data_IF_487024363551
#
_entry.id   IF_487024363551
#
_cell.length_a   1.000
_cell.length_b   1.000
_cell.length_c   1.000
_cell.angle_alpha   90.00
_cell.angle_beta   90.00
_cell.angle_gamma   90.00
#
_symmetry.space_group_name_H-M   'P 1'
#
loop_
_entity.id
_entity.type
_entity.pdbx_description
1 polymer ?
#
# COMPACT_ATOMS: atom_id res chain seq x y z
N UNK A 1 17.58 8.34 -12.63
CA UNK A 1 16.28 8.19 -12.28
C UNK A 1 15.48 7.77 -13.30
N UNK A 2 14.60 6.65 -13.60
CA UNK A 2 13.79 6.13 -14.24
C UNK A 2 12.08 7.00 -13.77
N UNK A 3 11.54 7.20 -15.12
CA UNK A 3 10.65 7.75 -15.40
C UNK A 3 9.57 6.75 -15.42
N UNK A 4 8.36 6.65 -14.71
CA UNK A 4 7.57 5.75 -14.89
C UNK A 4 6.34 6.85 -14.75
N UNK A 5 5.86 7.25 -16.72
CA UNK A 5 4.65 7.86 -16.51
C UNK A 5 4.15 9.14 -16.34
N UNK A 6 4.37 9.31 -15.16
CA UNK A 6 3.33 10.07 -13.67
C UNK A 6 4.45 11.14 -13.71
N UNK A 7 4.40 12.37 -14.03
CA UNK A 7 5.30 13.72 -13.68
C UNK A 7 6.33 12.91 -12.82
N UNK A 8 5.50 13.04 -11.51
CA UNK A 8 5.81 12.76 -9.72
C UNK A 8 6.67 11.20 -9.65
N UNK A 9 5.99 10.13 -10.45
CA UNK A 9 6.55 9.31 -10.57
C UNK A 9 8.38 8.53 -10.96
N UNK A 10 9.23 9.57 -10.02
CA UNK A 10 10.40 9.48 -10.09
C UNK A 10 11.45 8.64 -8.87
N UNK A 11 11.76 7.94 -8.95
CA UNK A 11 12.60 7.00 -8.35
C UNK A 11 14.39 7.58 -7.87
N UNK A 12 14.38 8.91 -7.03
CA UNK A 12 16.14 8.78 -6.76
C UNK A 12 16.73 8.54 -6.01
N UNK A 13 17.92 7.63 -6.52
CA UNK A 13 18.63 7.25 -5.36
C UNK A 13 17.95 5.79 -4.45
N UNK A 14 18.23 5.67 -3.43
CA UNK A 14 17.09 5.06 -2.69
C UNK A 14 15.85 5.52 -1.74
N UNK A 15 15.98 7.06 -2.14
CA UNK A 15 14.40 7.33 -1.63
C UNK A 15 13.50 7.50 -2.48
N UNK A 16 11.67 7.25 -2.56
CA UNK A 16 11.43 7.38 -3.27
C UNK A 16 10.52 5.95 -3.83
N UNK A 17 11.29 4.77 -3.40
CA UNK A 17 11.09 3.18 -3.57
C UNK A 17 9.40 3.00 -3.13
N UNK A 18 9.31 1.72 -4.18
CA UNK A 18 7.81 1.33 -3.40
C UNK A 18 8.09 0.33 -2.07
N UNK A 19 9.11 -0.04 -2.32
CA UNK A 19 9.65 -0.97 -1.11
C UNK A 19 10.11 -0.17 0.40
N UNK A 20 10.08 1.32 0.21
CA UNK A 20 10.53 2.12 1.47
C UNK A 20 9.67 2.59 2.09
N UNK A 21 8.63 3.03 0.99
CA UNK A 21 7.36 3.69 1.09
C UNK A 21 6.18 2.62 1.84
N UNK A 22 6.32 1.31 1.49
CA UNK A 22 5.79 -0.05 2.09
C UNK A 22 6.27 -0.29 3.35
N UNK A 23 7.71 -0.20 4.08
CA UNK A 23 7.72 -0.67 5.05
C UNK A 23 7.40 0.68 5.93
N UNK A 24 7.22 2.13 5.84
CA UNK A 24 6.99 3.17 6.89
C UNK A 24 5.74 2.91 7.17
N UNK A 25 5.19 2.49 6.05
CA UNK A 25 3.48 2.43 6.33
C UNK A 25 3.22 0.99 7.44
N UNK A 26 3.85 0.18 7.17
CA UNK A 26 3.45 -1.06 7.76
C UNK A 26 4.10 -0.42 8.96
N UNK A 27 5.20 -0.32 9.22
CA UNK A 27 5.35 0.56 10.42
C UNK A 27 4.54 0.89 11.48
N UNK A 28 3.73 2.01 10.62
CA UNK A 28 3.16 2.70 11.06
C UNK A 28 1.33 1.91 11.42
N UNK A 29 1.52 0.50 11.14
CA UNK A 29 0.21 -0.33 11.47
C UNK A 29 -0.71 -0.13 10.14
N UNK A 30 -0.32 0.28 9.13
CA UNK A 30 -1.11 0.32 7.64
C UNK A 30 -0.36 -1.50 7.14
N UNK A 31 -2.14 -1.83 6.95
CA UNK A 31 -2.03 -2.99 5.87
C UNK A 31 -1.79 -2.84 4.47
N UNK A 32 -0.55 -3.49 4.10
CA UNK A 32 -0.29 -2.64 2.80
C UNK A 32 -0.14 -4.21 1.55
N UNK A 33 -0.73 -3.84 0.71
CA UNK A 33 -0.40 -4.84 -0.47
C UNK A 33 0.38 -5.07 -1.63
N UNK A 34 1.22 -6.09 -1.60
CA UNK A 34 2.19 -6.07 -3.03
C UNK A 34 1.49 -5.89 -4.33
N UNK A 35 0.45 -6.17 -4.74
CA UNK A 35 -0.32 -6.54 -5.95
C UNK A 35 -1.52 -5.56 -5.62
N UNK A 36 -2.22 -4.64 -6.80
CA UNK A 36 -3.70 -4.45 -6.62
C UNK A 36 -4.46 -4.88 -6.08
N UNK A 37 -4.49 -6.65 -6.74
CA UNK A 37 -5.28 -7.46 -6.28
C UNK A 37 -5.54 -8.03 -4.74
N UNK A 38 -4.25 -7.52 -4.73
CA UNK A 38 -4.25 -8.00 -2.62
C UNK A 38 -4.57 -6.69 -1.92
N UNK A 39 -4.55 -5.48 -2.67
CA UNK A 39 -5.15 -4.20 -1.76
C UNK A 39 -6.66 -4.47 -1.63
N UNK A 40 -7.09 -4.59 -2.93
CA UNK A 40 -8.60 -5.11 -2.90
C UNK A 40 -9.31 -6.53 -2.02
N UNK A 41 -8.30 -7.22 -1.78
CA UNK A 41 -8.84 -8.63 -0.69
C UNK A 41 -8.48 -7.78 0.75
N UNK A 42 -7.67 -6.96 1.22
CA UNK A 42 -7.36 -6.78 2.64
C UNK A 42 -8.67 -5.67 2.40
N UNK A 43 -9.42 -4.98 1.58
CA UNK A 43 -10.34 -3.83 2.21
C UNK A 43 -11.46 -4.85 2.16
N UNK A 44 -12.03 -6.05 1.06
CA UNK A 44 -12.89 -6.74 1.38
C UNK A 44 -12.75 -7.50 3.22
N UNK A 45 -11.50 -7.93 3.25
CA UNK A 45 -11.73 -8.13 4.94
C UNK A 45 -11.94 -7.63 5.68
N UNK A 46 -11.60 -6.60 5.65
CA UNK A 46 -11.47 -5.26 6.56
C UNK A 46 -13.16 -4.43 6.63
N UNK A 47 -13.83 -4.60 5.55
CA UNK A 47 -15.35 -4.95 5.82
C UNK A 47 -16.48 -5.84 5.96
N UNK A 48 -15.75 -7.21 6.10
CA UNK A 48 -16.21 -8.30 6.73
C UNK A 48 -16.15 -8.38 8.54
N UNK A 49 -14.77 -7.78 8.72
CA UNK A 49 -14.46 -7.77 10.14
C UNK A 49 -15.83 -6.44 10.58
N UNK A 50 -16.01 -5.60 9.93
CA UNK A 50 -16.44 -4.48 10.57
C UNK A 50 -18.27 -4.91 10.31
N UNK A 51 -18.98 -5.57 9.78
CA UNK A 51 -19.51 -5.72 9.36
C UNK A 51 -20.41 -6.92 10.36
N UNK A 52 -19.21 -7.78 10.84
CA UNK A 52 -19.57 -8.40 11.75
C UNK A 52 -19.51 -8.22 13.46
N UNK A 53 -18.53 -7.40 13.43
CA UNK A 53 -18.32 -6.62 14.51
C UNK A 53 -19.58 -5.72 15.14
N UNK A 54 -20.51 -5.34 14.24
CA UNK A 54 -21.56 -4.39 14.92
C UNK A 54 -23.65 -5.24 15.33
N UNK A 55 -22.72 -6.99 15.71
CA UNK A 55 -23.59 -7.52 16.44
C UNK A 55 -23.97 -7.93 17.37
#
# INVERSE_FOLDING_TARGET
GKTMGHAGAIVSGSSGTAAAKKAALEAAGVRVGATPTETAGLVLALLAETTGNRA
#
